data_IF_372577616350
#
_entry.id   IF_372577616350
#
_cell.length_a   1.000
_cell.length_b   1.000
_cell.length_c   1.000
_cell.angle_alpha   90.00
_cell.angle_beta   90.00
_cell.angle_gamma   90.00
#
_symmetry.space_group_name_H-M   'P 1'
#
loop_
_entity.id
_entity.type
_entity.pdbx_description
1 polymer ?
#
# COMPACT_ATOMS: atom_id res chain seq x y z
N UNK A 1 11.43 -43.77 -20.33
CA UNK A 1 11.17 -42.56 -20.98
C UNK A 1 11.76 -41.50 -19.09
N UNK A 2 12.69 -41.11 -19.49
CA UNK A 2 13.41 -40.23 -18.60
C UNK A 2 12.77 -38.93 -19.00
N UNK A 3 11.89 -38.33 -17.54
CA UNK A 3 11.82 -37.10 -17.52
C UNK A 3 12.90 -36.35 -17.05
N UNK A 4 12.81 -35.42 -18.64
CA UNK A 4 13.83 -34.40 -18.52
C UNK A 4 13.22 -33.52 -17.12
N UNK A 5 13.75 -33.33 -16.31
CA UNK A 5 13.72 -32.12 -14.91
C UNK A 5 14.68 -31.33 -15.48
N UNK A 6 13.45 -30.14 -16.16
CA UNK A 6 13.86 -29.09 -16.44
C UNK A 6 14.40 -28.19 -14.69
N UNK A 7 15.75 -28.01 -15.01
CA UNK A 7 15.92 -27.57 -13.22
C UNK A 7 16.30 -25.95 -13.87
N UNK A 8 16.40 -25.09 -12.48
CA UNK A 8 16.18 -23.80 -13.27
C UNK A 8 17.40 -23.45 -11.66
N UNK A 9 18.91 -22.52 -11.77
CA UNK A 9 19.93 -22.23 -10.76
C UNK A 9 19.34 -21.22 -10.45
N UNK A 10 18.87 -21.09 -9.20
CA UNK A 10 18.95 -19.91 -8.21
C UNK A 10 20.25 -18.67 -8.54
N UNK A 11 19.96 -17.67 -7.78
CA UNK A 11 21.48 -16.67 -7.96
C UNK A 11 22.61 -17.31 -6.92
N UNK A 12 21.89 -18.07 -5.99
CA UNK A 12 22.93 -18.74 -5.13
C UNK A 12 23.10 -19.96 -5.67
N UNK A 13 23.18 -20.48 -6.82
CA UNK A 13 23.80 -21.86 -7.79
C UNK A 13 22.94 -22.83 -7.55
N UNK A 14 22.13 -23.05 -5.86
CA UNK A 14 21.41 -24.18 -6.06
C UNK A 14 20.38 -24.58 -7.07
N UNK A 15 19.89 -25.27 -7.59
CA UNK A 15 19.10 -25.97 -8.43
C UNK A 15 17.38 -26.67 -7.66
N UNK A 16 16.64 -25.38 -8.73
CA UNK A 16 15.30 -26.30 -8.23
C UNK A 16 14.41 -26.86 -9.42
N UNK A 17 13.44 -27.81 -9.33
CA UNK A 17 12.49 -28.41 -10.41
C UNK A 17 11.71 -26.85 -10.63
N UNK A 18 11.00 -27.04 -11.60
CA UNK A 18 10.31 -25.78 -11.87
C UNK A 18 8.60 -25.99 -10.94
N UNK A 19 8.23 -27.11 -10.39
CA UNK A 19 7.32 -27.36 -9.55
C UNK A 19 7.73 -26.68 -8.57
N UNK A 20 9.26 -26.57 -8.08
CA UNK A 20 9.64 -26.18 -6.78
C UNK A 20 9.81 -24.64 -6.56
N UNK A 21 10.11 -24.26 -8.04
CA UNK A 21 10.10 -22.96 -8.25
C UNK A 21 8.87 -22.12 -8.26
N UNK A 22 8.15 -22.90 -8.97
CA UNK A 22 6.52 -22.33 -8.70
C UNK A 22 6.01 -22.22 -7.45
N UNK A 23 6.27 -23.13 -6.15
CA UNK A 23 5.59 -23.30 -5.21
C UNK A 23 6.53 -22.30 -4.41
N UNK A 24 7.90 -21.56 -4.32
CA UNK A 24 8.38 -20.35 -3.67
C UNK A 24 7.93 -19.65 -4.10
N UNK A 25 7.42 -19.02 -5.29
CA UNK A 25 6.51 -17.74 -5.82
C UNK A 25 5.34 -18.16 -5.28
N UNK A 26 4.28 -18.84 -5.42
CA UNK A 26 3.52 -19.04 -4.97
C UNK A 26 3.10 -18.59 -3.11
N UNK A 27 3.91 -19.45 -2.72
CA UNK A 27 4.52 -19.03 -1.07
C UNK A 27 4.39 -17.61 -0.71
N UNK A 28 5.66 -16.74 -1.73
CA UNK A 28 6.01 -15.79 -1.20
C UNK A 28 4.96 -14.21 -1.96
N UNK A 29 3.86 -14.76 -2.94
CA UNK A 29 2.72 -14.13 -2.90
C UNK A 29 1.78 -13.74 -2.11
N UNK A 30 1.40 -15.02 -1.22
CA UNK A 30 0.84 -15.58 -0.39
C UNK A 30 0.85 -14.97 1.46
N UNK A 31 2.23 -15.80 1.63
CA UNK A 31 2.90 -15.16 2.91
C UNK A 31 4.11 -13.78 2.67
N UNK A 32 3.86 -12.22 3.40
CA UNK A 32 4.74 -11.60 2.76
C UNK A 32 6.12 -11.81 3.82
N UNK A 33 6.05 -12.64 5.14
CA UNK A 33 7.40 -13.44 5.64
C UNK A 33 8.17 -13.69 4.76
N UNK A 34 7.84 -14.60 3.79
CA UNK A 34 8.29 -15.00 2.36
C UNK A 34 8.92 -14.38 1.19
N UNK A 35 8.52 -13.12 1.35
CA UNK A 35 8.36 -12.27 0.47
C UNK A 35 10.33 -11.31 0.96
N UNK A 36 10.30 -10.85 -0.58
CA UNK A 36 10.81 -12.14 -1.71
C UNK A 36 11.18 -12.97 -1.56
N UNK A 37 10.69 -14.10 -2.54
CA UNK A 37 11.40 -15.19 -2.58
C UNK A 37 13.03 -15.53 -2.60
N UNK A 38 13.38 -16.39 -1.89
CA UNK A 38 15.09 -16.29 -1.61
C UNK A 38 15.22 -17.54 -1.65
N UNK A 39 16.65 -17.55 -2.10
CA UNK A 39 17.61 -18.82 -1.89
C UNK A 39 19.05 -18.00 -0.88
N UNK A 40 19.71 -18.78 0.20
CA UNK A 40 20.55 -18.57 0.63
C UNK A 40 20.70 -16.94 1.02
N UNK A 41 19.51 -16.43 1.51
CA UNK A 41 19.32 -15.02 1.58
C UNK A 41 19.32 -14.24 -0.15
N UNK A 42 19.57 -14.90 -1.05
CA UNK A 42 19.46 -14.01 -1.69
C UNK A 42 18.47 -14.69 -2.65
N UNK A 43 17.91 -13.28 -3.24
CA UNK A 43 16.50 -12.90 -3.98
C UNK A 43 16.63 -13.50 -5.48
N UNK A 44 14.84 -14.49 -5.38
CA UNK A 44 15.16 -14.95 -6.65
C UNK A 44 14.18 -13.99 -7.94
N UNK A 45 14.89 -13.18 -8.48
CA UNK A 45 13.82 -12.42 -9.57
C UNK A 45 12.65 -13.12 -10.54
N UNK A 46 11.72 -12.54 -10.41
CA UNK A 46 10.52 -13.09 -11.26
C UNK A 46 10.90 -13.06 -12.76
N UNK A 47 11.64 -11.68 -13.10
CA UNK A 47 11.48 -11.95 -14.22
C UNK A 47 12.35 -13.04 -15.59
N UNK A 48 13.26 -13.17 -14.92
CA UNK A 48 14.03 -14.42 -15.66
C UNK A 48 13.47 -15.76 -15.72
N UNK A 49 12.00 -16.16 -14.72
CA UNK A 49 11.76 -17.25 -14.38
C UNK A 49 9.74 -16.89 -14.91
N UNK A 50 9.62 -15.56 -15.62
CA UNK A 50 8.20 -15.81 -16.09
C UNK A 50 8.04 -16.72 -17.23
N UNK A 51 8.76 -17.47 -17.91
CA UNK A 51 8.08 -18.37 -18.93
C UNK A 51 8.37 -19.70 -18.47
N UNK A 52 8.84 -19.90 -17.16
CA UNK A 52 8.44 -21.19 -16.21
C UNK A 52 7.50 -21.30 -15.40
N UNK A 53 7.04 -20.42 -14.96
CA UNK A 53 5.14 -19.93 -14.11
C UNK A 53 4.43 -19.69 -15.00
N UNK A 54 2.93 -20.30 -13.88
CA UNK A 54 1.89 -19.94 -14.30
C UNK A 54 1.59 -18.23 -15.05
N UNK A 55 1.04 -18.60 -15.99
CA UNK A 55 1.05 -16.59 -16.16
C UNK A 55 -0.10 -15.93 -15.28
N UNK A 56 -1.35 -16.81 -14.67
CA UNK A 56 -1.89 -16.30 -13.20
C UNK A 56 -0.83 -16.22 -11.82
N UNK A 57 -0.47 -17.02 -12.06
CA UNK A 57 0.47 -16.51 -11.10
C UNK A 57 1.45 -15.57 -11.31
N UNK A 58 2.75 -15.41 -12.38
CA UNK A 58 3.22 -14.08 -12.44
C UNK A 58 2.13 -12.86 -12.39
N UNK A 59 1.08 -12.95 -13.05
CA UNK A 59 -0.04 -11.55 -12.33
C UNK A 59 0.00 -11.61 -10.99
N UNK A 60 -0.34 -12.49 -10.27
CA UNK A 60 -0.77 -12.20 -8.63
C UNK A 60 0.12 -11.43 -7.99
N UNK A 61 1.77 -12.33 -8.74
CA UNK A 61 2.86 -11.87 -8.09
C UNK A 61 2.83 -10.85 -8.24
N UNK A 62 2.88 -9.99 -9.56
CA UNK A 62 3.29 -8.64 -9.95
C UNK A 62 2.20 -7.79 -8.56
N UNK A 63 1.39 -8.11 -8.79
CA UNK A 63 0.22 -7.13 -8.52
C UNK A 63 0.83 -7.34 -6.39
N UNK A 64 1.40 -8.58 -5.73
CA UNK A 64 1.67 -8.55 -4.60
C UNK A 64 3.08 -8.16 -4.29
N UNK A 65 4.03 -8.13 -5.17
CA UNK A 65 5.02 -6.98 -5.44
C UNK A 65 4.78 -6.35 -4.94
N UNK A 66 3.94 -5.20 -5.78
CA UNK A 66 3.41 -3.72 -5.76
C UNK A 66 2.73 -3.62 -3.94
N UNK A 67 1.56 -4.44 -3.91
CA UNK A 67 1.60 -4.17 -2.65
C UNK A 67 2.11 -4.35 -1.26
N UNK A 68 3.00 -5.26 -1.23
CA UNK A 68 4.30 -5.62 -0.48
C UNK A 68 5.11 -4.69 -0.42
N UNK A 69 6.11 -4.19 -1.41
CA UNK A 69 7.05 -2.79 -1.30
C UNK A 69 6.23 -1.38 -1.19
N UNK A 70 4.80 -1.38 -1.30
CA UNK A 70 4.27 -0.08 -0.75
C UNK A 70 3.99 -0.15 1.02
N UNK A 71 4.93 1.08 1.21
CA UNK A 71 4.66 1.49 2.38
C UNK A 71 3.21 2.21 3.10
N UNK A 72 3.07 1.70 3.85
CA UNK A 72 1.72 2.37 4.69
C UNK A 72 0.33 2.00 3.93
N UNK A 73 0.07 1.18 3.45
CA UNK A 73 -0.23 0.72 2.05
C UNK A 73 -2.04 0.96 3.15
N UNK A 74 -3.00 1.04 2.25
CA UNK A 74 -4.29 1.17 2.29
C UNK A 74 -5.27 0.09 1.30
N UNK A 75 -6.15 -0.22 2.27
CA UNK A 75 -6.72 -1.48 2.00
C UNK A 75 -8.25 -1.03 1.83
N UNK A 76 -8.91 -1.55 1.08
CA UNK A 76 -10.82 -0.73 1.01
C UNK A 76 -11.29 -1.31 2.27
N UNK A 77 -11.75 -0.54 3.14
CA UNK A 77 -12.76 -0.11 4.24
C UNK A 77 -13.60 -1.20 4.44
N UNK A 78 -14.20 -1.47 3.49
CA UNK A 78 -15.16 -2.75 3.09
C UNK A 78 -14.83 -3.83 3.39
N UNK A 79 -15.29 -4.53 4.74
CA UNK A 79 -14.30 -5.74 4.76
C UNK A 79 -14.58 -6.62 3.95
N UNK A 80 -16.23 -6.78 3.39
CA UNK A 80 -16.40 -7.54 2.41
C UNK A 80 -15.69 -7.50 1.20
N UNK A 81 -14.53 -6.55 0.86
CA UNK A 81 -13.82 -6.27 -0.60
C UNK A 81 -12.27 -6.30 0.13
N UNK A 82 -11.60 -5.26 1.59
CA UNK A 82 -10.81 -5.87 1.70
C UNK A 82 -9.78 -4.90 0.71
N UNK A 83 -9.67 -5.21 -0.17
CA UNK A 83 -8.81 -5.22 -1.89
C UNK A 83 -7.52 -4.39 -1.31
N UNK A 84 -6.56 -4.52 -1.90
CA UNK A 84 -5.38 -3.61 -1.90
C UNK A 84 -6.02 -2.50 -2.86
N UNK A 85 -5.33 -1.05 -2.55
CA UNK A 85 -5.70 0.01 -3.05
C UNK A 85 -4.49 0.70 -3.69
N UNK A 86 -4.27 0.41 -4.61
CA UNK A 86 -3.20 1.04 -5.40
C UNK A 86 -2.79 2.53 -5.20
N UNK A 87 -1.53 3.35 -4.77
CA UNK A 87 -1.20 4.45 -4.58
C UNK A 87 -1.84 5.62 -5.43
N UNK A 88 -1.76 4.92 -7.11
CA UNK A 88 -2.16 5.70 -7.83
C UNK A 88 -3.66 5.93 -7.88
N UNK A 89 -3.90 5.38 -7.08
CA UNK A 89 -6.04 5.54 -6.97
C UNK A 89 -6.72 6.43 -5.71
N UNK A 90 -4.94 6.93 -5.06
CA UNK A 90 -4.86 7.72 -3.56
C UNK A 90 -5.11 9.18 -4.09
N UNK A 91 -6.02 9.96 -3.59
CA UNK A 91 -6.35 11.40 -4.21
C UNK A 91 -6.19 12.21 -2.82
N UNK A 92 -5.59 13.16 -2.35
CA UNK A 92 -5.62 13.34 -1.43
C UNK A 92 -5.48 12.74 -0.03
N UNK A 93 -6.55 12.75 0.79
CA UNK A 93 -6.34 11.91 1.79
C UNK A 93 -7.75 11.01 1.54
N UNK A 94 -7.74 10.42 0.16
CA UNK A 94 -8.91 9.82 -0.12
C UNK A 94 -8.58 8.04 -1.20
N UNK A 95 -8.53 7.29 -0.85
CA UNK A 95 -8.47 5.81 -1.62
C UNK A 95 -9.60 5.38 -2.18
N UNK A 96 -9.76 5.66 -3.64
CA UNK A 96 -10.62 5.04 -4.41
C UNK A 96 -10.75 3.18 -4.75
N UNK A 97 -11.69 2.54 -4.49
CA UNK A 97 -11.05 1.08 -4.09
C UNK A 97 -11.75 0.62 -5.88
N UNK A 98 -10.96 0.17 -7.01
CA UNK A 98 -11.50 -0.18 -8.18
C UNK A 98 -12.53 -1.83 -8.24
N UNK A 99 -12.42 -2.14 -7.24
CA UNK A 99 -13.24 -3.32 -6.90
C UNK A 99 -14.40 -2.91 -6.82
N UNK A 100 -14.96 -2.43 -5.86
CA UNK A 100 -16.19 -2.04 -4.72
C UNK A 100 -16.94 -0.61 -4.97
N UNK A 101 -15.79 0.58 -5.50
CA UNK A 101 -16.02 2.11 -5.72
C UNK A 101 -15.67 2.43 -4.43
N UNK A 102 -16.50 2.24 -3.45
CA UNK A 102 -15.75 2.87 -1.67
C UNK A 102 -14.45 3.57 -1.83
N UNK A 103 -14.71 4.70 -1.07
CA UNK A 103 -13.55 5.40 -0.79
C UNK A 103 -13.42 4.67 0.95
N UNK A 104 -12.08 4.97 1.13
CA UNK A 104 -11.38 4.81 2.26
C UNK A 104 -10.60 6.05 2.09
N UNK A 105 -10.83 6.55 3.75
CA UNK A 105 -9.80 7.38 4.49
C UNK A 105 -8.28 7.06 4.15
N UNK A 106 -7.09 7.59 3.75
CA UNK A 106 -5.78 6.96 3.79
C UNK A 106 -5.07 7.02 4.74
N UNK A 107 -5.82 8.22 6.08
CA UNK A 107 -5.31 8.17 7.43
C UNK A 107 -5.58 7.43 8.28
N UNK A 108 -6.84 7.19 8.53
CA UNK A 108 -7.61 6.49 9.70
C UNK A 108 -7.71 4.86 9.27
N UNK A 109 -7.70 4.57 7.36
CA UNK A 109 -8.05 3.37 6.79
C UNK A 109 -9.25 3.43 6.97
N UNK A 110 -10.76 4.13 7.32
CA UNK A 110 -12.02 3.81 7.63
C UNK A 110 -12.26 4.29 6.52
N UNK A 111 -13.83 4.55 6.39
CA UNK A 111 -14.49 4.77 5.64
C UNK A 111 -14.33 6.30 5.00
N UNK A 112 -13.97 6.80 4.09
CA UNK A 112 -13.78 8.59 3.26
C UNK A 112 -14.40 9.34 4.58
N UNK A 113 -14.24 10.90 5.14
CA UNK A 113 -15.12 11.60 5.67
C UNK A 113 -15.24 12.82 4.73
N UNK A 114 -15.65 13.92 5.01
CA UNK A 114 -15.82 14.74 4.71
C UNK A 114 -15.18 15.96 5.64
N UNK A 115 -14.11 16.60 5.71
CA UNK A 115 -13.24 17.85 6.01
C UNK A 115 -12.23 16.80 6.87
N UNK A 116 -11.72 17.03 7.54
CA UNK A 116 -10.30 16.65 8.34
C UNK A 116 -10.40 15.12 9.52
N UNK A 117 -9.11 14.56 8.96
CA UNK A 117 -9.27 13.18 9.93
C UNK A 117 -9.60 13.68 11.46
N UNK A 118 -10.15 13.27 11.63
CA UNK A 118 -10.18 13.16 13.48
C UNK A 118 -8.87 12.63 14.21
N UNK A 119 -8.33 11.22 13.49
CA UNK A 119 -7.24 10.23 13.66
C UNK A 119 -6.16 10.97 13.23
N UNK A 120 -5.75 11.73 12.31
CA UNK A 120 -4.87 12.46 12.09
C UNK A 120 -3.93 13.43 13.31
N UNK A 121 -3.11 12.35 13.97
CA UNK A 121 -2.63 13.22 15.75
C UNK A 121 -1.79 14.18 15.32
N UNK A 122 -0.89 14.52 13.97
CA UNK A 122 -0.57 15.59 13.56
C UNK A 122 -1.17 17.18 13.58
N UNK A 123 -2.18 16.85 12.08
CA UNK A 123 -2.94 17.86 12.63
C UNK A 123 -3.94 18.05 13.98
N UNK A 124 -3.98 17.47 14.32
CA UNK A 124 -4.90 17.25 15.77
C UNK A 124 -3.75 18.45 16.93
N UNK A 125 -2.30 17.99 17.09
CA UNK A 125 -1.28 18.83 17.42
C UNK A 125 -1.56 20.18 17.13
N UNK A 126 -1.68 20.65 15.49
CA UNK A 126 -1.92 21.61 15.35
C UNK A 126 -2.76 22.00 15.56
N UNK A 127 -3.86 21.63 15.41
CA UNK A 127 -5.24 22.58 16.02
C UNK A 127 -4.65 22.93 17.49
N UNK A 128 -4.54 21.81 18.40
CA UNK A 128 -4.15 22.76 19.69
C UNK A 128 -2.94 23.60 19.88
N UNK A 129 -2.40 23.40 19.10
CA UNK A 129 -0.94 24.48 19.42
C UNK A 129 -1.90 25.87 18.96
N UNK A 130 -2.59 25.44 17.76
CA UNK A 130 -3.09 26.92 16.83
C UNK A 130 -4.10 27.65 17.99
N UNK A 131 -4.99 27.01 18.94
CA UNK A 131 -5.33 27.26 20.27
C UNK A 131 -5.50 27.92 21.13
N UNK A 132 -3.83 27.42 21.48
CA UNK A 132 -2.73 28.08 22.51
C UNK A 132 -2.39 29.45 22.29
N UNK A 133 -2.18 29.39 20.63
CA UNK A 133 -1.77 31.07 20.37
C UNK A 133 -2.79 31.86 20.18
N UNK A 134 -3.89 31.41 19.96
CA UNK A 134 -4.76 32.37 19.48
C UNK A 134 -5.20 32.25 17.96
N UNK A 135 -4.21 31.15 17.45
CA UNK A 135 -4.65 31.23 16.02
C UNK A 135 -5.99 30.79 15.67
N UNK A 136 -6.55 31.56 14.08
CA UNK A 136 -7.65 30.59 13.96
C UNK A 136 -7.71 30.02 12.57
N UNK A 137 -8.67 29.12 12.02
CA UNK A 137 -8.72 28.60 10.80
C UNK A 137 -9.69 29.62 10.20
N UNK A 138 -8.77 29.74 8.80
CA UNK A 138 -9.69 30.78 7.71
C UNK A 138 -10.96 29.46 7.19
N UNK A 139 -12.52 30.35 7.09
CA UNK A 139 -13.27 30.10 6.96
C UNK A 139 -13.58 29.26 5.37
N UNK A 140 -12.63 29.63 4.81
CA UNK A 140 -12.73 29.30 3.14
C UNK A 140 -11.47 28.66 2.77
N UNK A 141 -10.17 28.85 2.88
CA UNK A 141 -9.42 27.82 2.46
C UNK A 141 -8.96 26.76 3.85
N UNK A 142 -9.21 27.10 5.18
CA UNK A 142 -8.84 26.01 6.62
C UNK A 142 -7.09 26.59 6.86
N UNK A 143 -6.11 26.83 6.14
CA UNK A 143 -5.14 27.53 6.86
C UNK A 143 -5.31 28.04 7.79
N UNK A 144 -4.22 28.24 9.02
CA UNK A 144 -4.37 28.85 10.40
C UNK A 144 -3.60 30.35 9.82
N UNK A 145 -4.70 30.91 10.54
CA UNK A 145 -4.11 32.68 10.62
C UNK A 145 -3.78 32.88 12.23
N UNK A 146 -2.70 33.65 12.25
CA UNK A 146 -2.73 34.67 12.97
C UNK A 146 -3.13 35.95 13.16
N UNK A 147 -4.03 36.79 14.41
CA UNK A 147 -4.34 37.56 14.45
C UNK A 147 -2.78 38.55 14.88
N UNK A 148 -2.49 39.65 14.28
CA UNK A 148 -1.32 40.23 14.93
C UNK A 148 -1.92 41.47 15.39
N UNK A 149 -3.34 42.01 14.59
CA UNK A 149 -4.10 43.26 15.22
C UNK A 149 -5.03 43.42 14.18
N UNK A 150 -6.32 43.75 14.69
CA UNK A 150 -7.51 44.67 14.78
C UNK A 150 -8.94 43.49 14.99
N UNK A 151 -10.09 43.84 14.23
CA UNK A 151 -11.23 43.34 14.76
C UNK A 151 -11.49 42.31 14.57
N UNK A 152 -12.40 40.89 14.91
CA UNK A 152 -12.68 39.84 14.64
C UNK A 152 -13.88 38.99 13.41
N UNK A 153 -13.84 40.05 12.56
CA UNK A 153 -14.59 40.38 11.34
C UNK A 153 -13.55 39.60 10.09
N UNK A 154 -14.04 37.95 10.33
CA UNK A 154 -13.50 37.34 9.09
C UNK A 154 -14.47 36.74 8.42
N UNK A 155 -15.00 37.84 7.25
CA UNK A 155 -15.29 37.34 6.05
C UNK A 155 -14.23 36.86 4.81
#
# INVERSE_FOLDING_TARGET
MTEIIDLVQAPCGHEYCIHCLEQLFRNAATDESLFPPRCCRQQILLEPNVHLLPGNLVRTFREKEVEFSTPNRTYCHQVTCSAFIHPHMCVDNTAICRACQSRTCITCKGQSHNGDCPHDEELQQVVRLAQTQGWRRCVNCRTMVELNTGCYHIT
#
